data_IF_041614931576
#
_entry.id   IF_041614931576
#
_cell.length_a   1.000
_cell.length_b   1.000
_cell.length_c   1.000
_cell.angle_alpha   90.00
_cell.angle_beta   90.00
_cell.angle_gamma   90.00
#
_symmetry.space_group_name_H-M   'P 1'
#
loop_
_entity.id
_entity.type
_entity.pdbx_description
1 polymer ?
#
# COMPACT_ATOMS: atom_id res chain seq x y z
N UNK A 1 -24.69 -1.72 20.52
CA UNK A 1 -23.09 -1.61 20.66
C UNK A 1 -22.29 -1.50 19.52
N UNK A 2 -22.48 -0.27 18.77
CA UNK A 2 -22.02 0.25 17.35
C UNK A 2 -21.71 1.18 17.59
N UNK A 3 -20.22 1.44 17.72
CA UNK A 3 -20.11 3.25 17.13
C UNK A 3 -18.25 3.32 17.48
N UNK A 4 -17.85 2.81 18.32
CA UNK A 4 -16.50 3.08 19.02
C UNK A 4 -15.22 2.44 17.46
N UNK A 5 -15.33 1.50 16.90
CA UNK A 5 -14.38 0.85 16.01
C UNK A 5 -14.01 1.53 14.51
N UNK A 6 -15.89 1.96 14.28
CA UNK A 6 -15.87 2.18 12.73
C UNK A 6 -15.45 4.00 12.91
N UNK A 7 -15.62 4.94 13.92
CA UNK A 7 -15.31 6.34 14.28
C UNK A 7 -13.14 6.27 14.23
N UNK A 8 -13.07 5.43 14.29
CA UNK A 8 -11.20 5.49 14.81
C UNK A 8 -10.70 4.86 13.52
N UNK A 9 -11.36 4.19 12.80
CA UNK A 9 -11.36 4.19 11.18
C UNK A 9 -11.07 4.87 10.46
N UNK A 10 -12.21 5.90 10.44
CA UNK A 10 -12.99 7.25 9.42
C UNK A 10 -11.59 8.25 9.74
N UNK A 11 -11.28 8.34 10.88
CA UNK A 11 -10.31 9.32 11.60
C UNK A 11 -8.73 8.81 11.41
N UNK A 12 -8.51 7.45 11.40
CA UNK A 12 -7.00 6.93 11.14
C UNK A 12 -7.04 7.69 9.47
N UNK A 13 -7.82 6.85 8.93
CA UNK A 13 -7.96 7.36 7.37
C UNK A 13 -7.82 8.44 6.82
N UNK A 14 -8.54 9.54 7.34
CA UNK A 14 -8.60 11.10 7.20
C UNK A 14 -7.30 11.39 7.50
N UNK A 15 -6.68 11.16 8.81
CA UNK A 15 -5.38 11.72 8.82
C UNK A 15 -4.07 11.37 8.52
N UNK A 16 -4.32 9.85 7.27
CA UNK A 16 -3.41 9.18 6.73
C UNK A 16 -3.88 10.04 5.43
N UNK A 17 -4.66 10.34 4.64
CA UNK A 17 -5.13 10.96 3.35
C UNK A 17 -4.75 12.43 3.70
N UNK A 18 -4.39 12.62 4.99
CA UNK A 18 -4.42 14.18 4.95
C UNK A 18 -2.50 14.53 5.55
N UNK A 19 -2.23 13.58 5.86
CA UNK A 19 -0.61 13.53 5.87
C UNK A 19 0.13 13.24 4.78
N UNK A 20 -0.94 12.48 3.72
CA UNK A 20 -0.03 12.03 2.37
C UNK A 20 -0.27 13.68 1.53
N UNK A 21 -1.48 14.10 1.69
CA UNK A 21 -1.43 14.95 0.89
C UNK A 21 -0.53 16.36 1.61
N UNK A 22 -0.29 16.36 2.87
CA UNK A 22 1.07 17.37 3.28
C UNK A 22 2.37 17.09 2.75
N UNK A 23 2.49 15.81 2.28
CA UNK A 23 3.66 15.25 2.15
C UNK A 23 4.15 15.25 0.75
N UNK A 24 2.65 15.51 -0.19
CA UNK A 24 2.84 15.68 -1.54
C UNK A 24 3.08 17.08 -1.64
N UNK A 25 2.24 18.28 -1.23
CA UNK A 25 2.56 19.45 -1.58
C UNK A 25 3.68 20.29 -0.90
N UNK A 26 4.11 20.00 0.63
CA UNK A 26 5.52 20.19 0.57
C UNK A 26 6.67 19.65 0.84
N UNK A 27 6.77 18.46 0.31
CA UNK A 27 8.39 17.50 0.43
C UNK A 27 7.73 16.69 -0.67
N UNK A 28 7.37 17.24 -1.97
CA UNK A 28 7.39 15.97 -2.80
C UNK A 28 8.84 15.85 -3.97
N UNK A 29 9.57 16.46 -3.62
CA UNK A 29 10.96 16.50 -3.64
C UNK A 29 11.35 15.11 -3.38
N UNK A 30 11.13 14.81 -1.57
CA UNK A 30 11.87 13.32 -1.23
C UNK A 30 11.23 12.14 -2.50
N UNK A 31 10.16 12.28 -3.61
CA UNK A 31 10.13 11.30 -4.46
C UNK A 31 10.66 11.23 -5.58
N UNK A 32 11.53 12.34 -5.90
CA UNK A 32 12.87 11.40 -6.58
C UNK A 32 14.42 11.07 -5.80
N UNK A 33 14.49 11.51 -4.79
CA UNK A 33 15.86 11.34 -4.13
C UNK A 33 16.65 10.02 -4.08
N UNK A 34 17.44 9.54 -4.39
CA UNK A 34 18.05 8.36 -3.96
C UNK A 34 17.87 7.90 -2.56
N UNK A 35 17.26 6.86 -2.42
CA UNK A 35 16.70 5.86 -0.82
C UNK A 35 15.95 6.83 -0.55
N UNK A 36 14.58 7.18 -1.24
CA UNK A 36 13.58 8.03 -1.05
C UNK A 36 12.47 7.64 0.42
N UNK A 37 12.85 6.63 0.77
CA UNK A 37 12.09 5.12 1.67
C UNK A 37 11.86 5.73 3.00
N UNK A 38 12.98 6.00 3.78
CA UNK A 38 13.11 6.69 4.89
C UNK A 38 12.77 8.09 5.14
N UNK A 39 13.25 9.24 3.94
CA UNK A 39 12.53 10.22 3.98
C UNK A 39 11.45 10.88 3.87
N UNK A 40 10.62 9.47 3.19
CA UNK A 40 9.16 9.88 3.27
C UNK A 40 8.36 9.42 3.92
N UNK A 41 8.93 8.09 4.64
CA UNK A 41 8.03 7.63 5.65
C UNK A 41 8.70 8.26 6.90
N UNK A 42 9.44 8.82 7.19
CA UNK A 42 9.44 10.13 8.39
C UNK A 42 9.04 11.03 8.02
N UNK A 43 9.08 11.83 6.91
CA UNK A 43 7.46 12.92 7.03
C UNK A 43 6.31 13.03 6.86
N UNK A 44 5.86 11.46 6.66
CA UNK A 44 5.06 11.10 6.60
C UNK A 44 4.07 11.03 7.72
N UNK A 45 5.32 10.39 8.88
CA UNK A 45 4.92 10.27 10.34
C UNK A 45 4.60 11.38 10.66
N UNK A 46 6.24 12.60 10.69
CA UNK A 46 5.75 14.04 11.42
C UNK A 46 4.79 14.46 11.20
N UNK A 47 3.97 14.29 10.14
CA UNK A 47 2.19 14.91 9.56
C UNK A 47 1.08 13.99 10.23
N UNK A 48 1.54 12.66 10.26
CA UNK A 48 0.59 11.61 11.17
C UNK A 48 0.55 12.53 12.64
N UNK A 49 1.86 12.33 13.37
CA UNK A 49 1.94 12.62 14.93
C UNK A 49 0.80 13.83 15.05
N UNK A 50 0.98 14.95 13.90
CA UNK A 50 0.65 16.08 14.18
C UNK A 50 -1.07 16.05 14.03
N UNK A 51 -1.14 15.63 13.14
CA UNK A 51 -2.79 14.86 13.00
C UNK A 51 -3.43 14.19 13.76
N UNK A 52 -2.75 13.17 14.80
CA UNK A 52 -3.04 12.41 15.50
C UNK A 52 -2.45 12.49 16.73
N UNK A 53 -2.42 13.67 17.45
CA UNK A 53 -1.76 13.66 18.75
C UNK A 53 -2.32 12.53 20.16
N UNK A 54 -3.09 12.08 19.71
CA UNK A 54 -3.98 10.88 20.69
C UNK A 54 -3.00 9.76 20.75
N UNK A 55 -2.32 9.63 19.59
CA UNK A 55 -1.61 8.01 18.84
C UNK A 55 -0.19 8.37 19.94
N UNK A 56 -0.08 7.26 20.49
CA UNK A 56 0.98 7.33 21.94
C UNK A 56 2.18 6.81 21.10
N UNK A 57 2.58 5.99 19.85
CA UNK A 57 4.21 5.74 19.51
C UNK A 57 3.32 5.13 18.01
N UNK A 58 4.71 6.06 17.49
CA UNK A 58 4.76 6.07 15.99
C UNK A 58 6.59 5.60 15.80
N UNK A 59 6.45 4.06 15.07
CA UNK A 59 7.75 3.29 14.96
C UNK A 59 8.14 3.49 12.96
N UNK A 60 9.22 3.05 13.08
CA UNK A 60 9.49 3.24 11.50
C UNK A 60 10.41 2.10 10.98
N UNK A 61 9.75 1.34 10.14
CA UNK A 61 9.95 0.08 9.65
C UNK A 61 10.26 -0.69 10.68
N UNK A 62 9.79 -1.24 11.71
CA UNK A 62 9.19 -2.07 12.80
C UNK A 62 9.63 -3.05 12.36
N UNK A 63 10.10 -4.33 13.11
CA UNK A 63 10.19 -5.29 12.77
C UNK A 63 9.62 -6.84 13.04
N UNK A 64 8.44 -7.18 12.71
CA UNK A 64 7.15 -8.20 13.04
C UNK A 64 7.81 -9.27 12.24
N UNK A 65 8.39 -10.53 13.17
CA UNK A 65 7.64 -11.07 13.05
C UNK A 65 6.84 -12.36 12.74
N UNK A 66 6.28 -12.66 11.27
CA UNK A 66 5.32 -13.43 11.23
C UNK A 66 5.80 -14.63 10.64
N UNK A 67 4.34 -15.39 10.60
CA UNK A 67 4.91 -16.99 10.14
C UNK A 67 5.34 -16.86 8.38
N UNK A 68 6.11 -17.12 8.09
CA UNK A 68 7.03 -18.00 6.69
C UNK A 68 7.34 -16.39 6.15
N UNK A 69 7.55 -14.90 6.44
CA UNK A 69 8.26 -14.51 5.89
C UNK A 69 8.31 -13.17 6.74
N UNK A 70 9.43 -12.20 6.84
CA UNK A 70 9.27 -10.64 7.46
C UNK A 70 8.92 -9.98 6.72
N UNK A 71 7.92 -8.72 6.98
CA UNK A 71 7.22 -8.13 6.40
C UNK A 71 7.14 -6.51 7.80
N UNK A 72 7.97 -5.53 6.95
CA UNK A 72 8.57 -4.57 7.91
C UNK A 72 7.03 -3.39 7.26
N UNK A 73 6.46 -3.10 8.40
CA UNK A 73 5.46 -1.69 7.61
C UNK A 73 6.61 -0.54 7.72
N UNK A 74 6.22 0.63 6.98
CA UNK A 74 7.08 1.43 6.34
C UNK A 74 6.81 2.54 7.86
N UNK A 75 5.53 2.32 8.45
CA UNK A 75 5.32 3.58 9.74
C UNK A 75 4.50 2.83 10.31
N UNK A 76 4.65 2.31 11.66
CA UNK A 76 3.43 1.74 12.56
C UNK A 76 2.95 2.40 14.08
N UNK A 77 1.54 2.91 13.79
CA UNK A 77 1.09 3.33 15.34
C UNK A 77 0.76 2.33 15.80
N UNK A 78 0.85 2.40 17.43
CA UNK A 78 0.62 1.60 18.28
C UNK A 78 0.18 2.47 19.64
N UNK A 79 0.06 1.18 20.52
CA UNK A 79 -0.64 2.42 22.09
C UNK A 79 0.52 1.12 23.24
N UNK A 80 1.44 0.58 22.73
CA UNK A 80 2.39 -0.07 23.63
C UNK A 80 1.95 -1.41 24.20
N UNK A 81 0.93 -1.31 24.37
CA UNK A 81 0.05 -2.56 24.78
C UNK A 81 -0.20 -3.73 23.38
N UNK A 82 0.88 -3.59 22.64
CA UNK A 82 0.59 -4.55 21.26
C UNK A 82 -0.27 -4.18 20.37
N UNK A 83 -1.44 -3.16 20.62
CA UNK A 83 -2.39 -3.37 19.87
C UNK A 83 -1.87 -1.77 18.57
N UNK A 84 -2.10 -2.54 17.36
CA UNK A 84 -1.45 -1.89 15.98
C UNK A 84 -3.22 -1.05 15.72
N UNK A 85 -2.46 0.26 15.97
CA UNK A 85 -3.45 1.36 15.52
C UNK A 85 -3.74 1.20 13.73
N UNK A 86 -2.95 1.63 13.42
CA UNK A 86 -2.06 1.84 11.76
C UNK A 86 -0.94 1.18 11.33
N UNK A 87 -0.76 0.43 10.63
CA UNK A 87 -0.04 0.14 9.91
C UNK A 87 0.10 0.47 8.14
N UNK A 88 1.40 1.40 7.90
CA UNK A 88 1.61 1.31 6.25
C UNK A 88 2.33 1.29 5.89
N UNK A 89 2.38 0.79 4.38
CA UNK A 89 3.30 0.01 3.47
C UNK A 89 3.29 1.24 2.29
N UNK A 90 4.52 1.25 1.92
CA UNK A 90 4.40 2.40 0.32
C UNK A 90 5.41 1.42 -0.41
N UNK A 91 5.07 1.56 -1.71
CA UNK A 91 5.43 1.28 -2.77
C UNK A 91 6.22 2.55 -4.29
N UNK A 92 7.31 2.44 -4.67
CA UNK A 92 7.32 3.28 -5.32
C UNK A 92 7.27 2.49 -6.91
N UNK A 93 6.18 2.54 -6.94
CA UNK A 93 5.14 1.89 -8.37
C UNK A 93 4.08 0.86 -7.44
N UNK A 94 3.51 0.33 -8.49
CA UNK A 94 2.42 -0.67 -7.85
C UNK A 94 2.96 -1.70 -7.22
N UNK A 95 2.18 -2.58 -6.12
CA UNK A 95 2.59 -3.62 -5.40
C UNK A 95 2.28 -4.53 -6.00
N UNK A 96 2.84 -5.34 -6.04
CA UNK A 96 2.73 -6.37 -6.76
C UNK A 96 2.00 -7.32 -5.77
N UNK A 97 1.95 -8.68 -6.50
CA UNK A 97 0.56 -9.63 -6.05
C UNK A 97 1.42 -10.49 -4.63
N UNK A 98 2.83 -10.39 -5.03
CA UNK A 98 3.82 -11.25 -3.47
C UNK A 98 3.85 -10.28 -2.64
N UNK A 99 3.76 -8.36 -2.73
CA UNK A 99 3.30 -7.81 -1.55
C UNK A 99 2.25 -7.50 -1.28
N UNK A 100 1.19 -7.56 -1.85
CA UNK A 100 -0.77 -7.39 -1.74
C UNK A 100 -0.67 -8.66 -0.64
N UNK A 101 -0.21 -10.02 -0.90
CA UNK A 101 0.03 -11.23 -0.41
C UNK A 101 0.19 -10.89 1.00
N UNK A 102 1.61 -10.58 0.94
CA UNK A 102 2.40 -10.10 2.36
C UNK A 102 2.18 -8.90 3.52
N UNK A 103 1.36 -8.08 2.72
CA UNK A 103 0.51 -6.97 3.61
C UNK A 103 -0.90 -7.64 4.22
N UNK A 104 -1.48 -8.65 3.62
CA UNK A 104 -2.60 -9.32 3.93
C UNK A 104 -2.20 -10.08 5.02
N UNK A 105 -1.58 -10.96 4.85
CA UNK A 105 -0.91 -11.62 6.01
C UNK A 105 -0.54 -10.75 7.31
N UNK A 106 0.02 -9.68 6.79
CA UNK A 106 0.69 -8.63 8.13
C UNK A 106 -0.86 -8.42 8.55
N UNK A 107 -1.96 -8.04 8.11
CA UNK A 107 -3.46 -7.46 8.68
C UNK A 107 -3.99 -8.48 9.42
N UNK A 108 -3.90 -9.72 8.53
CA UNK A 108 -4.59 -10.87 9.46
C UNK A 108 -3.69 -11.87 11.13
N UNK A 109 -2.67 -12.03 10.36
CA UNK A 109 -1.72 -12.32 11.98
C UNK A 109 -1.78 -11.14 12.73
N UNK A 110 -1.53 -9.71 12.80
CA UNK A 110 -1.64 -8.53 13.69
C UNK A 110 -2.91 -8.27 14.38
N UNK A 111 -3.83 -8.49 13.62
CA UNK A 111 -5.13 -7.83 13.80
C UNK A 111 -5.05 -6.19 13.94
N UNK A 112 -4.59 -5.71 12.52
CA UNK A 112 -4.07 -4.16 12.90
C UNK A 112 -5.75 -3.53 12.43
N UNK A 113 -6.06 -1.95 13.33
CA UNK A 113 -7.01 -1.55 12.78
C UNK A 113 -7.24 -1.12 11.99
N UNK A 114 -5.96 -0.57 11.23
CA UNK A 114 -6.70 -0.27 9.74
C UNK A 114 -5.00 -0.36 9.16
N UNK A 115 -4.74 -1.12 8.20
CA UNK A 115 -3.74 -1.73 7.43
C UNK A 115 -4.15 -1.11 6.16
N UNK A 116 -2.74 0.01 5.44
CA UNK A 116 -3.03 0.79 4.12
C UNK A 116 -1.43 0.39 3.65
N UNK A 117 -1.65 0.46 2.40
CA UNK A 117 -0.39 0.75 1.33
C UNK A 117 -0.97 1.58 0.35
N UNK A 118 0.20 2.25 -0.01
CA UNK A 118 -0.06 3.04 -0.97
C UNK A 118 1.29 3.13 -1.82
N UNK A 119 1.09 3.10 -3.38
CA UNK A 119 2.22 3.37 -4.66
C UNK A 119 2.07 5.08 -4.58
N UNK A 120 3.31 5.17 -4.87
CA UNK A 120 3.44 6.42 -5.79
C UNK A 120 3.75 6.30 -7.28
N UNK A 121 3.03 7.01 -7.85
CA UNK A 121 2.71 7.03 -9.40
C UNK A 121 3.62 7.73 -9.64
N UNK A 122 4.21 8.51 -10.15
CA UNK A 122 4.78 10.32 -10.69
C UNK A 122 4.72 10.55 -11.88
N UNK A 123 3.53 9.77 -12.93
CA UNK A 123 2.78 10.14 -14.03
C UNK A 123 1.28 9.82 -13.96
N UNK A 124 1.03 9.53 -12.64
CA UNK A 124 -0.34 10.42 -11.85
C UNK A 124 -0.39 10.81 -11.50
N UNK A 125 -1.73 11.58 -11.61
CA UNK A 125 -2.43 12.96 -10.77
C UNK A 125 -2.87 12.20 -9.41
N UNK A 126 -2.81 10.99 -9.00
CA UNK A 126 -3.27 10.61 -7.96
C UNK A 126 -2.19 9.45 -7.19
N UNK A 127 -2.21 9.29 -5.91
CA UNK A 127 -2.09 8.24 -5.08
C UNK A 127 -2.91 6.96 -5.26
N UNK A 128 -2.37 5.70 -5.30
CA UNK A 128 -3.42 4.47 -5.61
C UNK A 128 -3.28 3.90 -3.66
N UNK A 129 -4.46 3.77 -3.26
CA UNK A 129 -4.35 3.71 -2.11
C UNK A 129 -5.07 2.18 -2.19
N UNK A 130 -4.59 0.94 -1.14
CA UNK A 130 -4.68 -0.72 -0.57
C UNK A 130 -5.06 -0.25 0.81
N UNK A 131 -6.46 -0.39 0.62
CA UNK A 131 -6.98 -0.91 2.37
C UNK A 131 -6.77 -2.50 2.70
N UNK A 132 -6.85 -2.67 3.54
CA UNK A 132 -6.70 -4.29 3.65
C UNK A 132 -7.62 -4.23 4.62
N UNK A 133 -8.87 -5.57 4.26
CA UNK A 133 -9.92 -5.64 5.09
C UNK A 133 -9.46 -7.04 5.47
N UNK A 134 -10.18 -7.63 6.11
CA UNK A 134 -10.38 -9.08 6.35
C UNK A 134 -10.40 -10.10 5.47
N UNK A 135 -11.38 -10.10 4.61
CA UNK A 135 -11.96 -10.74 3.54
C UNK A 135 -11.35 -9.86 1.88
N UNK A 136 -11.23 -8.92 1.92
CA UNK A 136 -10.90 -8.23 1.13
C UNK A 136 -9.72 -7.01 0.81
N UNK A 137 -9.59 -6.77 -0.27
CA UNK A 137 -8.59 -5.42 -0.50
C UNK A 137 -9.09 -4.51 -1.67
N UNK A 138 -9.60 -3.06 -0.65
CA UNK A 138 -10.24 -1.91 -1.67
C UNK A 138 -9.36 -1.37 -2.20
N UNK A 139 -9.41 -0.66 -3.36
CA UNK A 139 -8.12 -0.05 -4.17
C UNK A 139 -9.19 1.18 -4.10
N UNK A 140 -8.85 2.73 -3.99
CA UNK A 140 -9.00 4.14 -4.07
C UNK A 140 -7.66 4.66 -4.62
N UNK A 141 -8.48 5.51 -5.13
CA UNK A 141 -7.51 6.53 -5.99
C UNK A 141 -7.83 7.81 -4.53
N UNK A 142 -6.27 8.59 -4.56
CA UNK A 142 -6.54 9.83 -3.98
C UNK A 142 -5.78 10.65 -4.63
N UNK A 143 -6.45 11.95 -5.49
CA UNK A 143 -6.30 13.01 -6.57
C UNK A 143 -5.01 13.58 -5.42
N UNK A 144 -3.68 13.89 -5.85
CA UNK A 144 -2.68 14.63 -5.31
C UNK A 144 -2.78 16.16 -4.94
N UNK A 145 -3.76 16.57 -5.70
CA UNK A 145 -3.89 18.48 -5.67
C UNK A 145 -5.21 18.88 -4.85
N UNK A 146 -6.28 17.83 -5.05
CA UNK A 146 -7.65 17.64 -4.83
C UNK A 146 -8.10 17.36 -3.04
N UNK A 147 -7.00 16.36 -3.03
CA UNK A 147 -7.34 15.29 -2.10
C UNK A 147 -8.78 14.27 -2.31
N UNK A 148 -9.59 14.48 -3.41
CA UNK A 148 -10.88 13.86 -3.42
C UNK A 148 -10.31 12.23 -3.58
N UNK A 149 -10.88 11.48 -2.82
CA UNK A 149 -10.92 9.88 -2.88
C UNK A 149 -12.19 9.35 -3.77
N UNK A 150 -11.79 8.38 -4.76
CA UNK A 150 -12.50 7.83 -5.30
C UNK A 150 -12.40 6.04 -4.84
N UNK A 151 -13.13 5.24 -4.51
CA UNK A 151 -13.14 4.15 -4.36
C UNK A 151 -13.17 3.65 -6.13
N UNK A 152 -12.28 2.45 -6.45
CA UNK A 152 -12.25 1.75 -8.04
C UNK A 152 -13.04 0.41 -7.54
N UNK A 153 -12.54 -0.08 -6.68
CA UNK A 153 -12.94 -1.45 -6.50
C UNK A 153 -12.42 -2.38 -5.00
N UNK A 154 -13.31 -3.35 -5.18
CA UNK A 154 -13.14 -4.36 -4.09
C UNK A 154 -12.41 -5.72 -4.69
N UNK A 155 -11.55 -6.18 -4.43
CA UNK A 155 -11.52 -7.70 -5.14
C UNK A 155 -11.44 -8.31 -3.57
N UNK A 156 -12.06 -9.29 -4.04
CA UNK A 156 -11.77 -10.59 -2.70
C UNK A 156 -11.36 -11.59 -3.02
N UNK A 157 -11.23 -12.40 -2.10
CA UNK A 157 -9.71 -13.54 -1.92
C UNK A 157 -9.64 -14.37 -3.44
N UNK A 158 -11.01 -14.87 -4.07
CA UNK A 158 -10.93 -15.99 -4.78
C UNK A 158 -10.88 -15.07 -6.12
N UNK A 159 -10.39 -13.26 -6.23
CA UNK A 159 -9.88 -12.66 -7.18
C UNK A 159 -8.75 -12.19 -7.37
N UNK A 160 -8.42 -12.03 -5.88
CA UNK A 160 -7.15 -11.93 -5.72
C UNK A 160 -5.96 -12.77 -6.67
N UNK A 161 -5.53 -12.38 -7.94
CA UNK A 161 -4.71 -13.34 -8.41
C UNK A 161 -4.70 -13.38 -9.55
N UNK A 162 -6.04 -12.80 -10.51
CA UNK A 162 -6.20 -12.65 -11.88
C UNK A 162 -5.38 -11.45 -12.60
N UNK A 163 -4.81 -11.74 -13.14
CA UNK A 163 -3.98 -10.30 -13.80
C UNK A 163 -4.97 -9.94 -14.51
N UNK A 164 -6.29 -10.28 -15.09
CA UNK A 164 -7.19 -9.49 -15.71
C UNK A 164 -7.97 -7.96 -14.81
N UNK A 165 -7.99 -8.72 -13.34
CA UNK A 165 -8.12 -7.27 -12.35
C UNK A 165 -6.87 -6.47 -11.89
N UNK A 166 -5.94 -6.97 -12.46
CA UNK A 166 -4.83 -5.73 -12.23
C UNK A 166 -4.82 -5.28 -13.68
N UNK A 167 -4.83 -5.87 -15.02
CA UNK A 167 -4.93 -5.31 -15.90
C UNK A 167 -6.20 -4.14 -16.33
N UNK A 168 -6.96 -4.33 -15.79
CA UNK A 168 -8.11 -3.94 -15.47
C UNK A 168 -8.09 -2.17 -14.73
N UNK A 169 -7.21 -2.24 -13.83
CA UNK A 169 -7.19 -1.49 -12.88
C UNK A 169 -6.52 -0.58 -13.19
N UNK A 170 -5.46 -0.54 -14.38
CA UNK A 170 -4.19 0.08 -14.43
C UNK A 170 -4.12 0.53 -15.78
N UNK A 171 -5.19 0.19 -16.61
CA UNK A 171 -4.89 0.43 -18.26
C UNK A 171 -3.76 -0.16 -19.10
N UNK A 172 -3.21 -1.06 -18.50
CA UNK A 172 -1.68 -1.69 -18.85
C UNK A 172 -1.92 -2.34 -20.17
N UNK A 173 -1.13 -2.30 -20.79
CA UNK A 173 -1.12 -2.66 -22.25
C UNK A 173 -0.79 -4.13 -22.32
N UNK A 174 -2.15 -5.05 -22.98
CA UNK A 174 -1.40 -6.25 -22.39
C UNK A 174 -0.16 -7.33 -22.68
N UNK A 175 0.38 -7.40 -21.83
CA UNK A 175 1.70 -8.05 -22.88
C UNK A 175 1.54 -9.30 -23.86
N UNK A 176 1.51 -8.51 -25.19
CA UNK A 176 1.71 -9.61 -25.94
C UNK A 176 2.56 -11.05 -25.90
N UNK A 177 2.27 -12.13 -24.71
CA UNK A 177 3.20 -12.92 -25.07
C UNK A 177 3.91 -13.35 -26.19
N UNK A 178 5.26 -13.47 -26.45
CA UNK A 178 5.89 -13.62 -27.52
C UNK A 178 5.66 -15.01 -27.46
N UNK A 179 4.76 -15.86 -28.88
CA UNK A 179 5.12 -17.41 -28.98
C UNK A 179 5.97 -17.38 -29.65
N UNK A 180 7.24 -17.96 -29.09
CA UNK A 180 8.76 -18.58 -28.88
C UNK A 180 8.28 -19.84 -30.17
N UNK A 181 8.47 -19.05 -31.50
CA UNK A 181 8.39 -19.90 -32.19
C UNK A 181 10.00 -20.52 -32.28
N UNK A 182 9.63 -22.17 -32.05
CA UNK A 182 10.87 -22.75 -32.21
C UNK A 182 11.08 -22.99 -33.60
N UNK A 183 12.16 -22.38 -33.79
CA UNK A 183 13.25 -22.57 -35.46
C UNK A 183 13.36 -24.29 -35.51
N UNK A 184 13.69 -25.26 -36.12
CA UNK A 184 14.05 -26.73 -36.21
C UNK A 184 15.19 -26.22 -36.37
N UNK A 185 16.02 -27.49 -35.81
CA UNK A 185 17.45 -27.66 -35.67
C UNK A 185 17.71 -28.04 -36.65
N UNK A 186 18.85 -27.95 -37.45
CA UNK A 186 19.85 -28.30 -38.69
C UNK A 186 20.43 -29.93 -38.88
N UNK A 187 19.87 -30.48 -39.43
CA UNK A 187 20.52 -31.93 -39.84
C UNK A 187 21.82 -31.95 -40.22
N UNK A 188 22.68 -32.63 -39.00
CA UNK A 188 24.27 -33.06 -39.41
C UNK A 188 24.32 -34.00 -40.40
N UNK A 189 24.90 -33.70 -41.35
CA UNK A 189 25.39 -34.94 -42.60
C UNK A 189 27.00 -35.03 -42.24
N UNK A 190 27.42 -36.06 -42.28
CA UNK A 190 28.62 -36.57 -42.26
C UNK A 190 29.03 -37.11 -41.34
#
# INVERSE_FOLDING_TARGET
>A
MITSSNSEHIRLFAAFKEALLMLYKRDCVLFTRRKKRAGVSHHLAIYLERLLPYVQFIDLGYEIKLKGKDIYPDILLHNRVDEIQLAIFWQDGYLSKTEQDAVKRFNEETKANLTLAFAILPDKEYFLVYRFEEDCVQYMHIDKETGQDEFLKQCEEEEIGKEEAQAFLFNLPKSRKKKTTSLPKPETVQ
#
